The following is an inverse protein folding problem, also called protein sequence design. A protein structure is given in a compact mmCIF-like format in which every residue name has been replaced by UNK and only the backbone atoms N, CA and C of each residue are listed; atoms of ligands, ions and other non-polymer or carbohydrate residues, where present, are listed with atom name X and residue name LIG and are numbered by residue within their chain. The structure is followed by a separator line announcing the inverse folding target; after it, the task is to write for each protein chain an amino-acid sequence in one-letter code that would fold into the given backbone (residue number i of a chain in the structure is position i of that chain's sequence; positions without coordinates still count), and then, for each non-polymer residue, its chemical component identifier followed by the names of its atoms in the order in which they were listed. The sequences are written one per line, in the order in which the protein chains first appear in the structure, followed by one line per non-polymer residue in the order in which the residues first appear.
data_IF_872396344289
#
_entry.id   IF_872396344289
#
_cell.length_a   1.000
_cell.length_b   1.000
_cell.length_c   1.000
_cell.angle_alpha   90.00
_cell.angle_beta   90.00
_cell.angle_gamma   90.00
#
_symmetry.space_group_name_H-M   'P 1'
#
loop_
_entity.id
_entity.type
_entity.pdbx_description
1 polymer ?
#
# COMPACT_ATOMS: atom_id res chain seq x y z
N UNK A 1 -4.26 9.40 -8.14
CA UNK A 1 -4.92 8.56 -9.37
C UNK A 1 -6.08 7.52 -8.91
N UNK A 2 -7.13 7.95 -8.80
CA UNK A 2 -8.25 6.91 -8.42
C UNK A 2 -8.12 5.33 -9.56
N UNK A 3 -8.54 3.90 -9.11
CA UNK A 3 -8.77 2.98 -10.00
C UNK A 3 -10.42 3.11 -10.46
N UNK A 4 -11.21 2.95 -9.41
CA UNK A 4 -12.81 3.21 -10.03
C UNK A 4 -12.92 4.38 -10.16
N UNK A 5 -14.42 4.97 -10.92
CA UNK A 5 -15.19 5.81 -10.37
C UNK A 5 -15.78 5.95 -9.46
N UNK A 6 -16.34 6.68 -8.39
CA UNK A 6 -16.99 6.93 -7.20
C UNK A 6 -17.01 7.92 -6.68
N UNK A 7 -18.13 7.86 -5.63
CA UNK A 7 -18.58 9.71 -5.23
C UNK A 7 -16.89 10.48 -4.57
N UNK A 8 -17.18 11.72 -5.56
CA UNK A 8 -16.50 12.51 -5.79
C UNK A 8 -15.39 12.20 -7.07
N UNK A 9 -15.49 11.14 -7.49
CA UNK A 9 -14.53 10.87 -8.83
C UNK A 9 -15.32 9.98 -9.86
N UNK A 10 -15.76 10.53 -11.11
CA UNK A 10 -16.81 10.35 -11.31
C UNK A 10 -16.18 9.62 -13.31
N UNK A 11 -14.94 10.85 -13.11
CA UNK A 11 -14.24 10.46 -14.48
C UNK A 11 -12.73 11.07 -13.62
N UNK A 12 -11.81 10.58 -14.62
CA UNK A 12 -10.45 10.71 -14.85
C UNK A 12 -9.80 9.34 -14.01
N UNK A 13 -10.44 8.23 -14.07
CA UNK A 13 -10.08 7.13 -13.42
C UNK A 13 -8.82 6.46 -14.31
N UNK A 14 -8.38 5.58 -13.38
CA UNK A 14 -7.51 4.66 -14.22
C UNK A 14 -8.83 3.87 -15.36
N UNK A 15 -9.88 3.51 -14.87
CA UNK A 15 -10.56 3.03 -15.47
C UNK A 15 -11.23 3.24 -16.86
N UNK A 16 -11.41 4.78 -16.73
CA UNK A 16 -11.45 5.63 -18.15
C UNK A 16 -10.17 5.43 -18.75
N UNK A 17 -9.08 5.97 -18.10
CA UNK A 17 -7.49 5.44 -19.05
C UNK A 17 -7.50 4.21 -19.70
N UNK A 18 -7.53 3.13 -19.15
CA UNK A 18 -7.85 1.96 -19.56
C UNK A 18 -8.89 1.57 -20.59
N UNK A 19 -10.24 1.90 -20.70
CA UNK A 19 -11.35 2.29 -21.55
C UNK A 19 -10.94 2.43 -23.02
N UNK A 20 -9.98 3.59 -22.89
CA UNK A 20 -9.80 4.41 -24.21
C UNK A 20 -8.33 3.98 -24.42
N UNK A 21 -7.63 3.31 -23.79
CA UNK A 21 -6.57 2.18 -24.63
C UNK A 21 -6.77 0.93 -25.56
N UNK A 22 -7.64 0.57 -24.26
CA UNK A 22 -8.64 -0.85 -25.11
C UNK A 22 -9.37 -0.24 -26.37
N UNK A 23 -9.91 0.92 -26.63
CA UNK A 23 -10.56 1.52 -27.78
C UNK A 23 -12.30 0.86 -26.97
N UNK A 24 -12.12 0.70 -25.95
CA UNK A 24 -13.78 0.34 -25.60
C UNK A 24 -14.61 1.99 -25.43
N UNK A 25 -15.42 1.44 -26.45
CA UNK A 25 -16.41 2.87 -26.08
C UNK A 25 -17.17 3.27 -25.33
N UNK A 26 -17.08 4.56 -24.55
CA UNK A 26 -17.70 4.51 -23.45
C UNK A 26 -19.52 5.52 -24.11
N UNK A 27 -20.04 4.69 -24.20
CA UNK A 27 -21.24 4.12 -23.92
C UNK A 27 -22.17 5.16 -23.32
N UNK A 28 -23.21 5.40 -23.02
CA UNK A 28 -24.06 6.33 -22.14
C UNK A 28 -24.19 5.95 -20.85
N UNK A 29 -24.41 4.33 -20.87
CA UNK A 29 -24.57 3.29 -19.68
C UNK A 29 -23.14 3.21 -19.23
N UNK A 30 -22.46 4.37 -18.16
CA UNK A 30 -21.08 4.00 -17.42
C UNK A 30 -21.31 3.33 -16.72
N UNK A 31 -22.24 2.18 -16.36
CA UNK A 31 -23.22 1.15 -14.92
C UNK A 31 -22.44 -0.39 -15.91
N UNK A 32 -22.38 -0.18 -17.66
CA UNK A 32 -22.18 -1.48 -18.17
C UNK A 32 -20.85 -2.02 -17.57
N UNK A 33 -21.59 -3.55 -16.92
CA UNK A 33 -20.16 -4.32 -17.17
C UNK A 33 -18.72 -4.74 -17.70
N UNK A 34 -18.62 -4.30 -18.67
CA UNK A 34 -17.65 -4.32 -19.40
C UNK A 34 -15.96 -3.48 -19.24
N UNK A 35 -16.64 -3.05 -17.28
CA UNK A 35 -15.21 -2.72 -16.83
C UNK A 35 -14.05 -3.63 -16.32
N UNK A 36 -14.88 -4.92 -17.07
CA UNK A 36 -14.30 -5.97 -16.62
C UNK A 36 -12.98 -6.70 -16.83
N UNK A 37 -12.04 -5.58 -17.28
CA UNK A 37 -10.76 -5.30 -17.14
C UNK A 37 -9.94 -5.26 -16.19
N UNK A 38 -10.62 -4.93 -15.01
CA UNK A 38 -9.64 -4.96 -13.66
C UNK A 38 -9.92 -6.03 -12.56
N UNK A 39 -8.80 -6.72 -11.92
CA UNK A 39 -9.24 -8.10 -11.31
C UNK A 39 -8.79 -7.53 -9.84
N UNK A 40 -8.05 -6.16 -9.81
CA UNK A 40 -7.66 -6.17 -8.22
C UNK A 40 -7.68 -4.41 -8.53
N UNK A 41 -7.13 -4.27 -7.20
CA UNK A 41 -6.90 -2.58 -6.94
C UNK A 41 -6.04 -2.70 -6.54
N UNK A 42 -4.95 -1.24 -6.18
CA UNK A 42 -4.44 -0.77 -5.46
C UNK A 42 -4.70 0.33 -4.51
N UNK A 43 -4.73 1.00 -3.34
CA UNK A 43 -5.12 2.19 -2.92
C UNK A 43 -4.69 3.72 -3.96
N UNK A 44 -5.92 4.49 -4.03
CA UNK A 44 -4.93 5.90 -3.88
C UNK A 44 -3.89 6.19 -3.57
N UNK A 45 -3.17 7.11 -4.42
CA UNK A 45 -1.70 7.38 -4.13
C UNK A 45 -0.88 6.10 -3.24
N UNK A 46 -1.29 5.40 -3.49
CA UNK A 46 -0.13 3.19 -3.56
C UNK A 46 0.54 3.82 -4.97
N UNK A 47 1.35 3.39 -4.98
CA UNK A 47 2.20 3.28 -6.09
C UNK A 47 2.53 1.84 -6.69
N UNK A 48 3.27 1.63 -7.82
CA UNK A 48 3.78 0.28 -8.02
C UNK A 48 2.62 -0.81 -8.92
N UNK A 49 2.52 -2.11 -9.57
CA UNK A 49 1.83 -3.16 -10.30
C UNK A 49 1.02 -3.10 -10.01
N UNK A 50 -0.05 -3.16 -10.90
CA UNK A 50 -1.29 -3.27 -10.71
C UNK A 50 -1.56 -4.09 -12.75
N UNK A 51 -2.43 -5.34 -12.76
CA UNK A 51 -2.52 -6.44 -13.66
C UNK A 51 -3.88 -5.72 -13.77
N UNK A 52 -4.06 -6.02 -15.43
CA UNK A 52 -5.42 -5.63 -15.80
C UNK A 52 -5.70 -6.71 -17.30
N UNK A 53 -6.89 -7.24 -17.03
CA UNK A 53 -7.20 -7.96 -18.37
C UNK A 53 -6.97 -7.58 -19.73
N UNK A 54 -6.97 -8.16 -20.81
CA UNK A 54 -7.68 -7.82 -21.85
C UNK A 54 -8.46 -8.29 -22.86
N UNK A 55 -9.12 -9.22 -22.10
CA UNK A 55 -10.24 -10.10 -22.28
C UNK A 55 -11.18 -10.55 -21.54
N UNK A 56 -11.91 -11.12 -21.81
CA UNK A 56 -13.09 -11.79 -20.81
C UNK A 56 -12.91 -12.58 -20.02
N UNK A 57 -11.50 -13.70 -21.13
CA UNK A 57 -11.79 -15.17 -20.39
C UNK A 57 -10.40 -15.34 -19.10
N UNK A 58 -9.39 -13.97 -19.56
CA UNK A 58 -8.15 -13.49 -18.81
C UNK A 58 -8.73 -12.76 -17.56
N UNK A 59 -9.86 -12.38 -17.49
CA UNK A 59 -10.12 -11.14 -16.40
C UNK A 59 -10.76 -12.69 -15.31
N UNK A 60 -11.91 -13.55 -15.81
CA UNK A 60 -12.25 -14.08 -15.63
C UNK A 60 -11.15 -15.23 -14.27
N UNK A 61 -10.26 -15.56 -15.41
CA UNK A 61 -8.76 -16.70 -14.77
C UNK A 61 -8.27 -16.05 -13.80
N UNK A 62 -7.77 -14.49 -13.90
CA UNK A 62 -7.15 -13.21 -13.01
C UNK A 62 -7.72 -13.26 -11.57
N UNK A 63 -9.40 -12.95 -12.11
CA UNK A 63 -10.36 -12.99 -10.94
C UNK A 63 -10.31 -13.96 -9.95
N UNK A 64 -10.30 -14.95 -10.47
CA UNK A 64 -10.28 -16.75 -9.68
C UNK A 64 -8.94 -16.62 -8.88
N UNK A 65 -7.80 -16.19 -9.79
CA UNK A 65 -6.71 -16.65 -8.56
C UNK A 65 -6.51 -15.59 -7.67
N UNK A 66 -7.41 -14.20 -7.86
CA UNK A 66 -7.67 -13.18 -6.84
C UNK A 66 -8.18 -13.62 -5.72
N UNK A 67 -9.29 -14.44 -5.91
CA UNK A 67 -10.50 -14.64 -5.00
C UNK A 67 -9.57 -16.20 -4.22
N UNK A 68 -9.14 -17.03 -5.05
CA UNK A 68 -8.52 -18.21 -4.21
C UNK A 68 -7.17 -17.90 -3.38
N UNK A 69 -6.61 -16.16 -3.34
CA UNK A 69 -5.04 -16.03 -2.95
C UNK A 69 -4.25 -16.48 -3.32
N UNK A 70 -4.00 -17.61 -4.94
CA UNK A 70 -2.76 -17.88 -5.15
C UNK A 70 -1.58 -16.32 -5.83
N UNK A 71 -2.28 -15.38 -5.76
CA UNK A 71 -1.90 -14.43 -6.40
C UNK A 71 -0.38 -13.85 -5.69
N UNK A 72 0.66 -14.23 -6.03
CA UNK A 72 2.09 -13.34 -5.06
C UNK A 72 2.02 -12.34 -4.86
N UNK A 73 1.66 -11.39 -4.02
CA UNK A 73 1.46 -9.74 -3.79
C UNK A 73 2.46 -9.20 -2.44
N UNK A 74 3.57 -8.49 -2.80
CA UNK A 74 4.33 -8.02 -2.34
C UNK A 74 4.62 -6.57 -2.55
N UNK A 75 4.51 -5.67 -1.38
CA UNK A 75 5.04 -4.42 -1.14
C UNK A 75 5.89 -3.96 -0.30
N UNK A 76 6.47 -2.86 -0.72
CA UNK A 76 7.22 -2.30 0.54
C UNK A 76 6.72 -0.86 1.01
N UNK A 77 6.76 -0.73 2.33
CA UNK A 77 6.01 0.00 3.31
C UNK A 77 7.04 0.85 3.77
N UNK A 78 7.19 2.14 4.37
CA UNK A 78 8.34 2.76 5.10
C UNK A 78 6.85 3.28 6.62
N UNK A 79 7.21 2.52 7.48
CA UNK A 79 6.51 2.75 8.66
C UNK A 79 6.57 3.51 10.21
N UNK A 80 6.17 3.85 10.52
CA UNK A 80 6.71 4.57 11.67
C UNK A 80 6.73 3.72 12.65
N UNK A 81 8.12 4.54 13.88
CA UNK A 81 8.79 3.61 14.88
C UNK A 81 10.24 2.50 14.77
N UNK A 82 10.46 1.83 15.45
CA UNK A 82 11.49 0.98 15.60
C UNK A 82 10.68 -0.56 15.61
N UNK A 83 10.44 -1.49 14.66
CA UNK A 83 9.74 -3.04 14.93
C UNK A 83 10.85 -3.49 15.57
N UNK A 84 10.57 -4.39 16.90
CA UNK A 84 11.47 -4.97 17.54
C UNK A 84 11.82 -6.47 16.83
N UNK A 85 10.53 -6.43 16.06
CA UNK A 85 11.27 -8.05 15.41
C UNK A 85 11.20 -8.10 14.21
N UNK A 86 12.04 -8.86 13.32
CA UNK A 86 12.56 -8.46 12.34
C UNK A 86 11.56 -9.19 11.40
N UNK A 87 10.68 -10.12 11.68
CA UNK A 87 9.46 -10.80 10.62
C UNK A 87 8.44 -10.68 11.67
N UNK A 88 6.99 -10.96 11.02
CA UNK A 88 5.87 -11.06 12.26
C UNK A 88 4.70 -11.23 11.36
N UNK A 89 3.81 -11.69 11.74
CA UNK A 89 2.26 -11.33 10.95
C UNK A 89 1.11 -10.98 12.05
N UNK A 90 0.82 -10.10 11.46
CA UNK A 90 -0.43 -9.08 11.89
C UNK A 90 -2.07 -9.98 11.51
N UNK A 91 -2.51 -10.42 12.31
CA UNK A 91 -3.74 -10.87 12.16
C UNK A 91 -4.86 -9.89 12.88
N UNK A 92 -6.04 -9.94 11.88
CA UNK A 92 -7.19 -9.41 12.51
C UNK A 92 -8.22 -9.39 11.53
N UNK A 93 -9.66 -9.13 11.77
CA UNK A 93 -10.98 -8.37 10.70
C UNK A 93 -10.75 -7.14 10.51
N UNK A 94 -10.42 -7.21 9.10
CA UNK A 94 -10.88 -5.98 9.12
C UNK A 94 -12.10 -5.06 8.42
N UNK A 95 -12.97 -4.39 9.26
CA UNK A 95 -13.88 -3.74 8.69
C UNK A 95 -13.94 -2.20 8.74
N UNK A 96 -15.29 -1.85 8.36
CA UNK A 96 -15.55 -0.14 8.09
C UNK A 96 -15.63 0.59 9.59
N UNK A 97 -14.35 1.60 10.21
CA UNK A 97 -15.38 2.05 11.03
C UNK A 97 -16.57 2.65 11.21
N UNK A 98 -17.32 2.43 12.31
CA UNK A 98 -18.72 2.73 12.66
C UNK A 98 -18.37 4.35 13.24
N UNK A 99 -17.50 5.13 13.49
CA UNK A 99 -17.42 6.34 14.11
C UNK A 99 -17.10 7.47 12.75
N UNK A 100 -16.12 6.64 11.80
CA UNK A 100 -15.15 7.11 10.62
C UNK A 100 -15.81 6.30 9.01
N UNK A 101 -16.97 6.60 8.66
CA UNK A 101 -16.91 5.80 7.30
C UNK A 101 -15.90 5.80 5.87
N UNK A 102 -14.86 6.86 6.28
CA UNK A 102 -13.67 6.96 5.83
C UNK A 102 -12.59 6.16 5.82
N UNK A 103 -12.67 5.44 6.92
CA UNK A 103 -11.72 4.94 7.58
C UNK A 103 -12.08 3.05 7.61
N UNK A 104 -10.97 2.50 7.55
CA UNK A 104 -11.44 1.18 8.41
C UNK A 104 -10.55 0.91 9.45
N UNK A 105 -10.98 -0.06 10.36
CA UNK A 105 -10.39 -0.54 11.53
C UNK A 105 -10.14 -2.00 11.48
N UNK A 106 -9.67 -2.34 12.46
CA UNK A 106 -9.21 -4.05 13.19
C UNK A 106 -10.05 -4.00 14.41
N UNK A 107 -10.98 -5.24 13.78
CA UNK A 107 -11.64 -5.76 14.84
C UNK A 107 -10.97 -6.84 15.34
N UNK A 108 -10.36 -6.76 16.95
CA UNK A 108 -9.11 -8.35 17.28
C UNK A 108 -10.40 -9.40 17.67
N UNK A 109 -11.69 -9.13 18.15
CA UNK A 109 -12.84 -10.01 18.79
C UNK A 109 -13.03 -10.99 17.59
N UNK A 110 -13.01 -10.88 16.25
CA UNK A 110 -13.25 -11.10 15.41
C UNK A 110 -15.00 -11.06 15.10
N UNK A 111 -15.40 -10.38 15.55
CA UNK A 111 -16.80 -10.06 15.81
C UNK A 111 -17.41 -9.54 14.53
N UNK A 112 -16.91 -8.49 13.92
CA UNK A 112 -16.92 -7.88 12.73
C UNK A 112 -16.20 -7.73 11.64
N UNK A 113 -16.15 -7.07 10.07
CA UNK A 113 -15.35 -7.29 9.18
C UNK A 113 -15.20 -8.49 8.79
N UNK A 114 -13.94 -8.31 8.17
CA UNK A 114 -13.01 -10.10 7.03
C UNK A 114 -12.50 -10.13 7.35
N UNK A 115 -11.84 -11.56 7.71
CA UNK A 115 -10.56 -11.82 8.03
C UNK A 115 -9.43 -11.22 7.52
N UNK A 116 -8.42 -10.94 7.79
CA UNK A 116 -7.27 -10.64 7.05
C UNK A 116 -6.25 -10.75 7.58
N UNK A 117 -4.84 -11.02 7.27
CA UNK A 117 -3.55 -11.62 6.98
C UNK A 117 -2.39 -10.81 6.16
N UNK A 118 -1.63 -9.96 7.21
CA UNK A 118 -0.36 -9.63 6.80
C UNK A 118 1.03 -10.08 7.51
N UNK A 119 1.59 -10.66 6.28
CA UNK A 119 2.84 -10.76 6.83
C UNK A 119 4.11 -9.71 6.52
N UNK A 120 4.85 -9.27 7.40
CA UNK A 120 5.82 -8.73 7.08
C UNK A 120 7.69 -9.28 7.92
N UNK A 121 8.72 -8.14 6.32
CA UNK A 121 10.17 -8.50 7.43
C UNK A 121 10.40 -7.31 7.03
N UNK A 122 11.61 -7.39 8.17
CA UNK A 122 12.11 -5.44 8.02
C UNK A 122 12.97 -5.70 7.20
N UNK A 123 13.06 -4.94 6.36
CA UNK A 123 14.33 -4.73 5.34
C UNK A 123 15.19 -3.58 5.82
N UNK A 124 14.93 -2.21 6.47
CA UNK A 124 15.95 -1.03 7.08
C UNK A 124 15.22 -0.72 8.60
N UNK A 125 16.30 -0.03 9.06
CA UNK A 125 15.77 -0.02 10.48
C UNK A 125 16.41 1.75 10.37
N UNK A 126 15.80 3.21 10.73
CA UNK A 126 16.40 4.38 11.04
C UNK A 126 16.06 5.07 12.57
N UNK A 127 15.61 3.81 13.27
CA UNK A 127 15.36 4.38 14.64
C UNK A 127 13.93 5.02 15.64
N UNK A 128 13.28 5.52 14.31
CA UNK A 128 12.28 6.47 14.34
C UNK A 128 11.31 6.09 13.03
N UNK A 129 11.87 5.30 11.79
CA UNK A 129 11.40 5.09 11.11
C UNK A 129 11.63 3.08 10.34
N UNK A 130 11.08 2.41 10.00
CA UNK A 130 11.51 1.12 9.93
C UNK A 130 10.51 0.66 7.99
N UNK A 131 11.51 0.31 7.10
CA UNK A 131 11.37 -0.02 5.81
C UNK A 131 11.19 -1.27 6.29
N UNK A 132 10.20 -2.21 5.68
CA UNK A 132 9.38 -3.19 5.87
C UNK A 132 9.15 -3.84 4.25
N UNK A 133 9.37 -5.03 3.81
CA UNK A 133 8.37 -6.20 3.01
C UNK A 133 7.00 -6.07 3.51
N UNK A 134 6.20 -6.36 2.85
CA UNK A 134 4.45 -6.94 3.03
C UNK A 134 4.00 -7.82 2.22
N UNK A 135 4.05 -9.41 2.72
CA UNK A 135 3.64 -10.27 1.90
C UNK A 135 2.11 -10.79 2.32
N UNK A 136 0.65 -10.28 1.35
CA UNK A 136 -0.60 -10.50 1.97
C UNK A 136 -1.56 -11.86 1.44
N UNK A 137 -1.68 -12.73 2.40
CA UNK A 137 -2.43 -13.37 2.46
C UNK A 137 -3.81 -12.77 1.99
N UNK A 138 -4.67 -11.98 2.32
CA UNK A 138 -5.76 -11.85 2.06
C UNK A 138 -5.39 -10.15 1.46
N UNK A 139 -6.98 -9.31 0.67
CA UNK A 139 -6.58 -8.01 0.06
C UNK A 139 -7.97 -7.34 0.73
N UNK A 140 -8.05 -6.73 1.89
CA UNK A 140 -9.14 -6.06 2.39
C UNK A 140 -8.69 -4.67 2.04
N UNK A 141 -9.22 -3.53 2.05
CA UNK A 141 -9.64 -2.43 2.00
C UNK A 141 -8.62 -1.49 2.86
N UNK A 142 -7.39 -1.36 2.35
CA UNK A 142 -6.52 -0.47 3.35
C UNK A 142 -5.82 -1.72 4.55
N UNK A 143 -5.51 -2.44 3.91
CA UNK A 143 -5.29 -3.81 4.60
C UNK A 143 -4.21 -3.34 5.39
N UNK A 144 -2.63 -3.14 4.64
CA UNK A 144 -1.63 -3.44 4.97
C UNK A 144 -1.00 -1.63 6.11
N UNK A 145 -2.18 -1.02 5.70
CA UNK A 145 -1.97 0.57 6.52
C UNK A 145 -3.16 0.62 7.86
N UNK A 146 -4.59 -0.45 7.85
CA UNK A 146 -4.85 -0.65 8.88
C UNK A 146 -4.18 -1.28 9.71
N UNK A 147 -3.27 -2.12 9.48
CA UNK A 147 -3.24 -2.88 9.85
C UNK A 147 -1.41 -2.65 11.11
N UNK A 148 -0.80 -1.98 10.38
CA UNK A 148 0.17 -1.24 10.61
C UNK A 148 0.06 0.00 11.77
N UNK A 149 -1.04 0.46 11.40
CA UNK A 149 -1.71 1.47 12.29
C UNK A 149 -2.43 0.83 13.50
N UNK A 150 -2.83 -0.14 13.36
CA UNK A 150 -3.30 -0.83 14.24
C UNK A 150 -2.32 -1.66 15.23
N UNK A 151 -1.54 -2.08 15.15
CA UNK A 151 -0.12 -2.19 15.75
C UNK A 151 0.73 -1.12 16.32
N UNK A 152 0.04 0.22 16.05
CA UNK A 152 0.89 1.60 16.96
C UNK A 152 2.08 1.46 15.48
N UNK A 153 2.49 1.05 14.50
CA UNK A 153 2.90 1.21 13.47
C UNK A 153 2.86 2.01 12.15
N UNK A 154 1.64 3.27 12.24
CA UNK A 154 1.48 4.10 10.75
C UNK A 154 2.24 3.91 9.90
N UNK A 155 1.85 4.03 8.57
CA UNK A 155 2.72 4.15 7.75
C UNK A 155 3.15 5.43 7.21
N UNK A 156 4.17 5.92 7.15
CA UNK A 156 4.78 7.58 7.03
C UNK A 156 4.09 8.35 5.97
N UNK A 157 3.92 9.44 5.92
CA UNK A 157 2.70 10.44 6.21
C UNK A 157 1.58 9.45 5.30
N UNK A 158 0.86 9.35 5.53
CA UNK A 158 -1.13 8.54 5.91
C UNK A 158 -1.51 8.95 6.23
N UNK A 159 -2.04 10.15 5.50
CA UNK A 159 -3.00 11.46 6.41
C UNK A 159 -4.11 10.49 6.95
N UNK A 160 -4.84 9.18 6.50
CA UNK A 160 -5.73 8.74 6.91
C UNK A 160 -6.00 8.24 8.13
N UNK A 161 -4.53 7.45 8.36
CA UNK A 161 -3.98 6.42 9.65
C UNK A 161 -3.09 6.94 10.23
N UNK A 162 -3.27 7.84 10.61
CA UNK A 162 -2.46 8.37 11.72
C UNK A 162 -1.14 8.83 11.49
N UNK A 163 -0.67 8.81 9.89
CA UNK A 163 0.90 8.45 10.04
C UNK A 163 1.75 10.11 9.00
N UNK A 164 0.32 11.08 9.10
CA UNK A 164 0.67 12.21 8.75
C UNK A 164 1.55 13.37 10.07
N UNK A 165 1.61 12.81 10.89
CA UNK A 165 1.80 13.27 12.21
C UNK A 165 3.73 13.04 12.16
N UNK A 166 4.54 13.40 13.64
CA UNK A 166 5.24 13.06 14.20
C UNK A 166 4.97 12.23 15.34
N UNK A 167 5.11 10.70 15.07
CA UNK A 167 4.89 10.06 15.79
C UNK A 167 6.15 9.63 16.68
N UNK A 168 7.38 9.80 16.26
CA UNK A 168 8.34 9.15 17.29
C UNK A 168 9.38 10.36 16.65
N UNK A 169 10.79 10.33 17.25
CA UNK A 169 11.64 11.02 17.65
C UNK A 169 11.29 12.01 18.59
N UNK A 170 12.51 13.63 18.69
CA UNK A 170 12.69 14.56 19.60
C UNK A 170 11.75 15.90 19.52
N UNK A 171 11.64 16.66 20.03
CA UNK A 171 11.22 17.65 19.83
C UNK A 171 11.26 19.12 19.80
N UNK A 172 12.83 18.75 19.28
CA UNK A 172 13.61 19.92 18.77
C UNK A 172 13.53 20.38 17.35
N UNK A 173 13.46 21.70 17.53
CA UNK A 173 13.34 22.34 15.84
C UNK A 173 13.67 21.69 14.51
N UNK A 174 14.95 21.67 14.72
CA UNK A 174 15.78 20.74 13.58
C UNK A 174 15.02 19.13 13.02
N UNK A 175 14.98 18.54 14.35
CA UNK A 175 13.98 17.74 14.08
C UNK A 175 12.40 17.76 13.18
N UNK A 176 11.45 18.82 13.53
CA UNK A 176 10.69 19.17 12.76
C UNK A 176 10.62 19.55 11.74
N UNK A 177 11.19 20.12 11.54
CA UNK A 177 11.94 20.84 9.87
C UNK A 177 12.04 19.63 8.61
N UNK A 178 13.14 18.42 9.89
CA UNK A 178 13.44 17.18 8.87
C UNK A 178 12.64 16.59 8.15
N UNK A 179 11.40 16.49 9.04
CA UNK A 179 10.11 15.39 9.58
C UNK A 179 8.85 16.13 8.23
N UNK A 180 9.04 17.61 8.36
CA UNK A 180 8.23 18.78 7.41
C UNK A 180 8.94 18.67 5.72
N UNK A 181 10.09 18.41 5.25
CA UNK A 181 11.07 18.22 4.31
C UNK A 181 10.27 16.90 3.77
N UNK A 182 10.66 15.59 4.84
CA UNK A 182 10.18 14.27 4.27
C UNK A 182 8.45 14.08 3.85
N UNK A 183 7.91 15.17 4.64
CA UNK A 183 6.44 14.86 3.65
C UNK A 183 6.21 15.36 2.41
N UNK A 184 6.95 16.76 2.52
CA UNK A 184 7.16 17.24 1.00
C UNK A 184 7.88 16.74 -0.01
N UNK A 185 8.40 15.36 0.39
CA UNK A 185 9.07 15.10 -0.68
C UNK A 185 8.56 13.43 -1.10
N UNK A 186 7.59 12.92 -0.58
CA UNK A 186 6.36 11.77 -0.22
C UNK A 186 5.49 12.31 0.17
N UNK A 187 4.55 13.43 -0.73
CA UNK A 187 3.32 13.79 0.02
C UNK A 187 1.91 12.46 -0.31
N UNK A 188 2.21 11.65 0.39
CA UNK A 188 1.25 10.61 0.24
C UNK A 188 1.87 9.04 0.98
N UNK A 189 1.00 8.50 1.59
CA UNK A 189 1.47 7.12 2.42
C UNK A 189 2.30 6.47 1.66
N UNK A 190 3.60 6.30 2.42
CA UNK A 190 5.02 5.52 1.92
C UNK A 190 4.24 4.16 1.86
N UNK A 191 3.73 3.74 0.35
CA UNK A 191 3.62 2.38 0.56
C UNK A 191 3.68 2.02 -1.45
N UNK A 192 4.13 1.14 -1.48
CA UNK A 192 4.22 0.88 -3.11
C UNK A 192 3.87 -0.95 -3.32
N UNK A 193 3.39 -1.55 -4.64
CA UNK A 193 3.08 -2.44 -5.06
C UNK A 193 4.29 -2.58 -5.82
N UNK A 194 4.91 -4.02 -5.12
CA UNK A 194 6.88 -3.98 -5.67
C UNK A 194 6.60 -5.29 -6.44
N UNK A 195 5.94 -6.22 -6.31
CA UNK A 195 5.98 -7.36 -6.62
C UNK A 195 4.74 -8.02 -7.00
N UNK A 196 4.70 -8.47 -7.95
CA UNK A 196 2.99 -9.35 -8.76
C UNK A 196 3.87 -10.19 -9.35
N UNK A 197 3.24 -11.71 -8.82
CA UNK A 197 3.27 -12.86 -9.69
C UNK A 197 1.82 -13.76 -9.77
N UNK A 198 1.50 -14.29 -10.63
CA UNK A 198 0.48 -14.76 -11.13
C UNK A 198 0.44 -16.04 -12.03
N UNK A 199 -0.33 -17.17 -12.59
CA UNK A 199 -0.33 -17.99 -13.57
C UNK A 199 -0.57 -17.54 -14.68
N UNK A 200 -0.11 -17.05 -15.86
CA UNK A 200 -0.66 -16.41 -17.34
C UNK A 200 -1.84 -17.37 -17.69
N UNK A 201 -2.74 -16.58 -17.89
CA UNK A 201 -3.98 -17.25 -18.30
C UNK A 201 -3.75 -17.59 -19.28
N UNK A 202 -3.21 -17.63 -20.59
CA UNK A 202 -3.33 -18.20 -21.72
C UNK A 202 -2.19 -19.50 -21.87
N UNK A 203 -0.98 -19.07 -21.66
CA UNK A 203 0.35 -19.68 -21.39
C UNK A 203 0.33 -21.01 -20.05
N UNK A 204 -0.48 -20.76 -18.82
CA UNK A 204 -0.25 -21.43 -17.99
C UNK A 204 1.08 -21.40 -16.86
N UNK A 205 1.96 -21.03 -17.82
CA UNK A 205 3.20 -20.41 -16.40
C UNK A 205 2.70 -19.23 -15.79
N UNK A 206 4.17 -19.86 -14.77
CA UNK A 206 4.07 -18.66 -13.67
C UNK A 206 4.63 -17.60 -13.98
N UNK A 207 4.09 -16.21 -14.13
CA UNK A 207 5.20 -14.96 -14.42
C UNK A 207 5.25 -14.46 -13.44
N UNK A 208 6.21 -13.55 -12.81
CA UNK A 208 6.43 -12.83 -11.73
C UNK A 208 7.37 -10.91 -12.10
N UNK A 209 6.57 -9.95 -11.72
CA UNK A 209 7.14 -8.65 -12.29
C UNK A 209 7.42 -8.43 -10.62
N UNK A 210 8.73 -7.06 -11.11
CA UNK A 210 9.43 -6.55 -9.78
C UNK A 210 9.38 -5.56 -9.99
N UNK A 211 8.97 -4.26 -9.61
CA UNK A 211 9.38 -2.58 -9.87
C UNK A 211 10.22 -2.46 -8.83
N UNK A 212 11.15 -1.38 -9.29
CA UNK A 212 12.22 -0.36 -8.77
C UNK A 212 11.01 0.52 -8.10
N UNK A 213 11.66 0.93 -6.45
CA UNK A 213 10.61 1.83 -5.59
C UNK A 213 10.99 2.84 -6.54
N UNK A 214 9.81 3.89 -6.39
CA UNK A 214 9.56 4.96 -6.95
C UNK A 214 10.38 6.27 -6.56
N UNK A 215 11.30 7.08 -7.16
CA UNK A 215 12.09 7.92 -7.00
C UNK A 215 11.99 8.89 -5.75
N UNK A 216 10.26 9.09 -4.94
CA UNK A 216 10.02 9.81 -3.90
C UNK A 216 10.79 8.82 -2.89
N UNK A 217 10.21 7.49 -2.78
CA UNK A 217 10.18 6.62 -2.05
C UNK A 217 11.53 6.25 -1.32
N UNK A 218 12.08 6.00 -2.31
CA UNK A 218 13.90 5.97 -2.77
C UNK A 218 14.55 7.21 -1.84
N UNK A 219 14.45 8.24 -2.47
CA UNK A 219 14.30 9.57 -1.75
C UNK A 219 14.62 9.77 -0.24
N UNK A 220 13.64 9.01 -0.07
CA UNK A 220 12.59 9.26 1.37
C UNK A 220 13.60 8.20 2.07
N UNK A 221 14.25 7.32 1.78
CA UNK A 221 14.85 6.20 2.77
C UNK A 221 16.31 6.26 2.71
N UNK A 222 16.89 7.10 1.24
CA UNK A 222 18.21 7.60 1.72
C UNK A 222 18.37 8.79 2.64
N UNK A 223 17.13 9.38 2.76
CA UNK A 223 17.23 11.08 3.10
C UNK A 223 17.46 10.24 4.91
N UNK A 224 16.30 9.58 5.51
CA UNK A 224 16.36 8.47 6.50
C UNK A 224 17.89 8.10 7.12
N UNK A 225 18.74 7.07 6.04
CA UNK A 225 20.16 6.49 5.86
C UNK A 225 20.48 7.70 6.79
N UNK A 226 20.70 8.61 5.93
CA UNK A 226 21.40 9.78 6.15
C UNK A 226 21.30 10.25 7.53
N UNK A 227 20.23 10.79 7.67
CA UNK A 227 19.67 10.66 9.16
C UNK A 227 20.39 9.78 10.75
N UNK A 228 20.11 8.80 10.31
CA UNK A 228 20.26 7.91 10.89
C UNK A 228 22.24 7.82 11.55
N UNK A 229 22.74 7.62 10.28
CA UNK A 229 24.11 7.55 10.16
C UNK A 229 24.64 8.89 11.11
N UNK A 230 24.32 10.25 10.67
CA UNK A 230 24.32 11.52 12.05
C UNK A 230 24.47 10.91 13.22
N UNK A 231 23.19 10.29 13.60
CA UNK A 231 22.65 10.45 14.72
C UNK A 231 23.47 9.44 15.75
N UNK A 232 24.16 8.06 15.01
CA UNK A 232 24.88 7.10 15.78
C UNK A 232 26.09 7.63 15.87
N UNK A 233 26.80 8.80 14.70
CA UNK A 233 28.08 9.50 15.10
C UNK A 233 27.90 10.48 16.45
N UNK A 234 27.27 11.09 16.21
CA UNK A 234 27.04 12.07 17.68
C UNK A 234 26.96 11.31 18.85
N UNK A 235 26.35 10.15 19.16
CA UNK A 235 26.29 9.03 20.43
C UNK A 235 27.86 8.60 20.19
N UNK A 236 28.40 8.32 19.72
CA UNK A 236 30.23 7.65 19.62
C UNK A 236 30.67 8.63 20.06
N UNK A 237 30.25 10.02 19.53
CA UNK A 237 31.78 11.12 20.06
C UNK A 237 31.50 11.60 21.60
N UNK A 238 30.41 11.28 22.16
CA UNK A 238 30.35 11.39 23.45
C UNK A 238 30.44 10.45 24.42
#
# INVERSE_FOLDING_TARGET
MVVHPGHGHFSGTLVNALAHHLGISQGADAEDERMGVLVHRIDKDTSGLLVVAKNDEAQLDLAKQFFVHSIERRYVAIVWGNLKEDEGTIIGNIGRDPNDRMRFKVFPEGDHGKHAVTHYRVLERFGYVTVVECRLETGRTHQIRVHFNWIGHPLFNDERYDGAEIRKGTIYAKYRQFIENCFKLLPRQALHAKTLGFVHPRTKQMVRFDSQLPADMQSLIDKWRKYSENMTQFLEEE
#
